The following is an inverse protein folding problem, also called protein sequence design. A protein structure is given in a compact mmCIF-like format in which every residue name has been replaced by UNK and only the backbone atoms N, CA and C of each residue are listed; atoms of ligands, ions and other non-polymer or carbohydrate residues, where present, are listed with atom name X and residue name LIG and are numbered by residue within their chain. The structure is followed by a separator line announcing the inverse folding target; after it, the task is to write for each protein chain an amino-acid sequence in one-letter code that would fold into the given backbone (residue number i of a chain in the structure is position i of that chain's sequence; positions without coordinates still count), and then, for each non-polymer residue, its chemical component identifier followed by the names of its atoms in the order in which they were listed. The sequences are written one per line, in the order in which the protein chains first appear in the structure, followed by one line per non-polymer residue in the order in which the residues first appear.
data_IF_628425124598
#
_entry.id   IF_628425124598
#
_cell.length_a   1.000
_cell.length_b   1.000
_cell.length_c   1.000
_cell.angle_alpha   90.00
_cell.angle_beta   90.00
_cell.angle_gamma   90.00
#
_symmetry.space_group_name_H-M   'P 1'
#
loop_
_entity.id
_entity.type
_entity.pdbx_description
1 polymer ?
#
# COMPACT_ATOMS: atom_id res chain seq x y z
N UNK A 1 1.17 -23.35 14.11
CA UNK A 1 2.23 -23.33 12.93
C UNK A 1 1.38 -22.43 11.97
N UNK A 2 0.33 -23.40 11.55
CA UNK A 2 -0.10 -22.85 10.11
C UNK A 2 -0.35 -21.21 10.44
N UNK A 3 -0.90 -20.77 11.77
CA UNK A 3 -1.20 -19.51 11.77
C UNK A 3 -0.04 -18.38 11.88
N UNK A 4 1.06 -19.15 11.70
CA UNK A 4 2.30 -17.87 11.37
C UNK A 4 2.33 -17.64 9.66
N UNK A 5 2.18 -18.85 9.23
CA UNK A 5 2.44 -18.66 7.82
C UNK A 5 0.99 -18.10 7.55
N UNK A 6 -0.12 -18.23 7.45
CA UNK A 6 -0.89 -17.29 7.23
C UNK A 6 -0.66 -16.03 7.59
N UNK A 7 -0.61 -15.12 8.64
CA UNK A 7 -0.17 -13.91 8.89
C UNK A 7 1.06 -13.55 7.67
N UNK A 8 2.03 -14.47 7.66
CA UNK A 8 3.15 -13.45 6.50
C UNK A 8 2.77 -13.64 5.27
N UNK A 9 1.36 -14.67 4.45
CA UNK A 9 0.98 -14.44 3.32
C UNK A 9 0.20 -13.32 3.66
N UNK A 10 -0.62 -12.61 4.40
CA UNK A 10 -1.16 -11.55 4.65
C UNK A 10 -0.37 -9.62 4.62
N UNK A 11 0.69 -9.92 4.18
CA UNK A 11 1.52 -8.95 4.10
C UNK A 11 0.77 -7.69 3.60
N UNK A 12 0.80 -6.11 3.71
CA UNK A 12 0.21 -4.91 3.05
C UNK A 12 1.33 -4.62 1.71
N UNK A 13 0.54 -4.42 1.11
CA UNK A 13 1.21 -4.30 -0.48
C UNK A 13 0.85 -2.93 -0.70
N UNK A 14 2.12 -1.93 -1.70
CA UNK A 14 1.92 -0.90 -1.84
C UNK A 14 2.48 -0.86 -3.08
N UNK A 15 1.25 -0.25 -3.81
CA UNK A 15 1.92 -0.12 -5.54
C UNK A 15 2.37 1.05 -5.29
N UNK A 16 3.49 1.58 -5.68
CA UNK A 16 4.64 2.49 -6.03
C UNK A 16 5.08 3.20 -7.04
N UNK A 17 5.20 4.22 -7.35
CA UNK A 17 5.92 4.96 -8.10
C UNK A 17 6.96 5.56 -7.68
N UNK A 18 8.46 5.45 -7.85
CA UNK A 18 9.30 6.71 -7.25
C UNK A 18 9.39 7.72 -7.98
N UNK A 19 8.94 8.84 -7.57
CA UNK A 19 9.54 10.38 -7.86
C UNK A 19 7.85 10.69 -7.57
N UNK A 20 7.00 9.92 -7.24
CA UNK A 20 5.79 10.59 -6.65
C UNK A 20 5.59 11.15 -5.31
N UNK A 21 5.23 12.06 -5.46
CA UNK A 21 5.07 12.74 -3.94
C UNK A 21 4.26 12.06 -3.43
N UNK A 22 3.19 11.95 -4.00
CA UNK A 22 1.82 11.18 -2.92
C UNK A 22 2.10 9.70 -2.68
N UNK A 23 2.96 8.90 -3.11
CA UNK A 23 3.34 8.14 -2.75
C UNK A 23 4.41 7.66 -1.74
N UNK A 24 5.61 8.87 -1.80
CA UNK A 24 6.57 8.96 -0.87
C UNK A 24 5.64 9.51 0.27
N UNK A 25 4.28 10.29 0.43
CA UNK A 25 3.68 10.70 2.12
C UNK A 25 3.14 8.96 2.67
N UNK A 26 2.46 8.10 1.84
CA UNK A 26 2.41 7.07 2.14
C UNK A 26 3.39 6.32 2.76
N UNK A 27 4.71 6.41 2.11
CA UNK A 27 6.15 5.50 2.52
C UNK A 27 6.36 6.10 3.92
N UNK A 28 6.25 7.09 4.10
CA UNK A 28 6.42 7.76 5.11
C UNK A 28 5.89 7.66 6.16
N UNK A 29 4.71 7.53 6.20
CA UNK A 29 3.62 6.92 7.53
C UNK A 29 3.86 5.89 7.59
N UNK A 30 4.09 4.99 6.50
CA UNK A 30 4.55 3.56 6.97
C UNK A 30 5.77 3.34 7.59
N UNK A 31 6.80 4.24 7.32
CA UNK A 31 8.09 4.06 7.98
C UNK A 31 7.86 4.38 9.15
N UNK A 32 7.82 5.52 10.15
CA UNK A 32 7.15 6.05 11.24
C UNK A 32 6.59 4.96 11.93
N UNK A 33 5.26 4.28 11.66
CA UNK A 33 4.66 3.51 12.17
C UNK A 33 5.31 1.98 11.77
N UNK A 34 6.45 1.98 11.58
CA UNK A 34 7.09 0.60 10.92
C UNK A 34 6.04 -0.46 10.79
N UNK A 35 6.08 -0.36 10.39
CA UNK A 35 4.54 -1.15 9.12
C UNK A 35 5.26 -1.96 8.40
N UNK A 36 5.55 -3.06 8.28
CA UNK A 36 5.84 -4.27 6.97
C UNK A 36 5.22 -4.06 6.08
N UNK A 37 5.59 -4.22 4.66
CA UNK A 37 4.67 -3.98 3.32
C UNK A 37 5.79 -4.29 2.32
N UNK A 38 4.71 -4.77 1.20
CA UNK A 38 5.53 -5.24 -0.28
C UNK A 38 5.14 -3.80 -1.08
N UNK A 39 6.65 -3.46 -1.28
CA UNK A 39 6.48 -2.15 -2.40
C UNK A 39 6.44 -2.84 -3.63
N UNK A 40 5.62 -2.39 -4.80
CA UNK A 40 5.19 -2.84 -5.88
C UNK A 40 5.92 -1.36 -7.28
N UNK A 41 6.47 -1.56 -7.65
CA UNK A 41 6.98 -0.77 -8.65
C UNK A 41 6.05 -0.98 -9.92
N UNK A 42 5.28 0.62 -9.97
CA UNK A 42 4.63 0.25 -11.33
C UNK A 42 5.13 0.97 -12.02
N UNK A 43 4.89 0.82 -13.84
CA UNK A 43 5.56 1.08 -14.89
C UNK A 43 5.22 2.58 -14.46
N UNK A 44 5.88 3.53 -15.64
CA UNK A 44 5.83 4.99 -15.18
C UNK A 44 4.58 5.14 -16.54
N UNK A 45 4.41 4.40 -17.47
CA UNK A 45 3.03 4.90 -18.77
C UNK A 45 2.21 4.34 -17.79
N UNK A 46 1.39 4.81 -17.71
CA UNK A 46 -0.51 4.56 -17.40
C UNK A 46 -0.59 3.20 -17.98
N UNK A 47 -1.15 3.47 -19.03
CA UNK A 47 -1.18 2.09 -19.53
C UNK A 47 -0.80 0.79 -19.85
N UNK A 48 0.57 0.85 -18.98
CA UNK A 48 1.58 -0.41 -18.97
C UNK A 48 1.25 -0.50 -17.24
N UNK A 49 0.17 -0.10 -16.95
CA UNK A 49 -0.25 -0.39 -15.46
C UNK A 49 -1.20 -1.47 -14.92
N UNK A 50 -0.99 -2.07 -15.52
CA UNK A 50 -1.88 -3.24 -15.84
C UNK A 50 -2.44 -3.69 -14.20
N UNK A 51 -1.32 -4.49 -13.51
CA UNK A 51 -1.87 -5.01 -12.27
C UNK A 51 -2.38 -4.00 -11.40
N UNK A 52 -1.97 -2.59 -11.31
CA UNK A 52 -2.67 -2.00 -10.36
C UNK A 52 -4.30 -1.52 -10.69
N UNK A 53 -4.29 -1.77 -11.99
CA UNK A 53 -5.51 -1.24 -12.77
C UNK A 53 -6.76 -2.49 -12.64
N UNK A 54 -5.93 -3.81 -12.43
CA UNK A 54 -6.63 -4.97 -11.81
C UNK A 54 -7.26 -4.68 -10.64
N UNK A 55 -6.78 -4.40 -9.53
CA UNK A 55 -6.78 -4.71 -8.66
C UNK A 55 -7.55 -3.33 -8.00
N UNK A 56 -7.60 -2.02 -8.44
CA UNK A 56 -8.00 -1.19 -7.73
C UNK A 56 -8.94 -0.39 -8.71
N UNK A 57 -8.66 -0.41 -9.93
CA UNK A 57 -10.07 0.02 -11.36
C UNK A 57 -9.14 1.35 -11.96
N UNK A 58 -8.02 1.39 -11.39
CA UNK A 58 -7.28 2.77 -11.65
C UNK A 58 -6.12 2.44 -11.64
N UNK A 59 -5.61 3.29 -13.00
CA UNK A 59 -3.44 3.00 -13.10
C UNK A 59 -2.76 4.21 -12.55
N UNK A 60 -3.73 4.61 -11.30
CA UNK A 60 -3.17 5.65 -10.68
C UNK A 60 -2.57 5.18 -9.40
N UNK A 61 -1.22 5.73 -8.42
CA UNK A 61 -0.60 5.29 -7.51
C UNK A 61 -0.85 6.34 -6.56
N UNK A 62 -1.08 5.85 -5.23
CA UNK A 62 -0.43 4.97 -4.29
C UNK A 62 -1.47 4.32 -4.43
N UNK A 63 -1.62 3.06 -4.67
CA UNK A 63 -2.56 1.72 -4.13
C UNK A 63 -2.38 0.65 -2.69
N UNK A 64 -2.87 1.27 -1.66
CA UNK A 64 -2.78 0.31 -0.29
C UNK A 64 -3.59 -1.46 -0.75
N UNK A 65 -3.12 -2.48 -0.26
CA UNK A 65 -3.97 -4.10 -0.50
C UNK A 65 -3.56 -4.34 0.70
N UNK A 66 -4.51 -4.45 1.60
CA UNK A 66 -4.45 -4.74 3.06
C UNK A 66 -5.27 -6.25 3.05
N UNK A 67 -4.85 -7.39 2.89
CA UNK A 67 -6.31 -8.09 2.80
C UNK A 67 -6.73 -7.89 1.87
N UNK A 68 -7.89 -7.95 1.81
CA UNK A 68 -8.84 -7.77 1.26
C UNK A 68 -9.40 -5.81 1.17
N UNK A 69 -8.84 -5.17 1.66
CA UNK A 69 -8.94 -3.68 1.60
C UNK A 69 -7.85 -3.30 0.64
N UNK A 70 -8.79 -2.19 -0.27
CA UNK A 70 -7.97 -2.05 -1.01
C UNK A 70 -8.36 0.05 -1.06
N UNK A 71 -7.49 0.20 -1.21
CA UNK A 71 -7.82 2.03 -0.92
C UNK A 71 -6.93 2.37 -1.74
N UNK A 72 -7.13 3.74 -3.22
CA UNK A 72 -6.46 4.16 -4.09
C UNK A 72 -6.22 5.66 -3.77
N UNK A 73 -6.57 6.12 -2.26
CA UNK A 73 -6.33 7.80 -2.25
C UNK A 73 -5.30 7.64 -1.07
N UNK A 74 -4.37 8.46 -1.12
CA UNK A 74 -3.41 8.80 -0.29
C UNK A 74 -3.69 9.20 1.17
N UNK A 75 -4.50 10.25 0.78
CA UNK A 75 -5.07 10.70 2.21
C UNK A 75 -5.93 9.19 3.11
N UNK A 76 -6.50 9.02 2.45
CA UNK A 76 -7.21 7.52 2.78
C UNK A 76 -6.57 6.34 3.25
N UNK A 77 -5.41 6.14 2.79
CA UNK A 77 -4.81 5.31 3.05
C UNK A 77 -3.98 5.88 4.11
N UNK A 78 -3.78 6.94 4.91
CA UNK A 78 -2.81 7.22 5.61
C UNK A 78 -3.84 7.14 7.01
N UNK A 79 -5.07 7.60 6.70
CA UNK A 79 -6.42 7.72 7.58
C UNK A 79 -6.43 6.21 8.11
N UNK A 80 -6.47 5.36 7.19
CA UNK A 80 -6.88 3.57 7.65
C UNK A 80 -5.60 3.18 8.35
N UNK A 81 -4.42 3.62 7.94
CA UNK A 81 -3.42 2.78 8.73
C UNK A 81 -3.27 3.72 10.27
N UNK A 82 -4.00 4.86 10.25
CA UNK A 82 -3.51 5.33 11.73
C UNK A 82 -4.59 4.78 12.19
N UNK A 83 -5.84 4.62 11.59
CA UNK A 83 -7.12 3.84 12.81
C UNK A 83 -6.87 2.70 12.85
N UNK A 84 -6.41 2.11 12.01
CA UNK A 84 -5.93 0.41 12.11
C UNK A 84 -5.35 -0.85 12.68
N UNK A 85 -3.50 0.85 12.54
CA UNK A 85 -2.42 0.01 13.31
C UNK A 85 -2.03 1.12 14.00
N UNK A 86 -2.69 1.03 15.77
CA UNK A 86 -2.34 2.49 16.51
C UNK A 86 -0.59 1.93 16.78
N UNK A 87 0.11 2.99 17.18
CA UNK A 87 1.07 3.64 17.34
C UNK A 87 1.04 3.58 18.51
N UNK A 88 2.20 2.95 19.07
CA UNK A 88 2.83 2.79 20.34
C UNK A 88 3.75 3.76 20.50
N UNK A 89 3.32 5.05 21.51
CA UNK A 89 4.06 5.92 21.73
C UNK A 89 4.91 5.72 23.34
#
# INVERSE_FOLDING_TARGET
MPQEIKGKLEVMKLYNLDGCGYCAMVREVLAEMSLEYEKIEVPWPHQERKEVYKVSGQSTVPVLVDGETIIDDEYEIIDYLKKTYPVNS
#
